data_IF_314347388586
#
_entry.id   IF_314347388586
#
_cell.length_a   1.000
_cell.length_b   1.000
_cell.length_c   1.000
_cell.angle_alpha   90.00
_cell.angle_beta   90.00
_cell.angle_gamma   90.00
#
_symmetry.space_group_name_H-M   'P 1'
#
loop_
_entity.id
_entity.type
_entity.pdbx_description
1 polymer ?
#
# COMPACT_ATOMS: atom_id res chain seq x y z
N UNK A 1 -4.28 -30.16 16.20
CA UNK A 1 -4.94 -29.95 17.37
C UNK A 1 -4.51 -28.51 17.26
N UNK A 2 -5.98 -27.68 16.47
CA UNK A 2 -5.38 -26.51 16.69
C UNK A 2 -5.78 -25.86 18.28
N UNK A 3 -4.44 -25.24 18.53
CA UNK A 3 -4.12 -24.86 19.43
C UNK A 3 -5.20 -23.51 19.50
N UNK A 4 -5.92 -23.06 19.23
CA UNK A 4 -6.45 -21.97 19.59
C UNK A 4 -7.46 -21.66 20.77
N UNK A 5 -6.85 -20.76 21.91
CA UNK A 5 -7.74 -21.03 23.17
C UNK A 5 -9.19 -20.29 22.55
N UNK A 6 -10.33 -21.60 23.57
CA UNK A 6 -11.41 -21.63 24.02
C UNK A 6 -12.20 -20.67 24.91
N UNK A 7 -13.25 -20.34 24.80
CA UNK A 7 -13.80 -18.97 25.68
C UNK A 7 -13.62 -19.76 26.87
N UNK A 8 -13.60 -20.79 27.19
CA UNK A 8 -13.84 -21.81 28.43
C UNK A 8 -12.57 -21.22 29.01
N UNK A 9 -11.48 -21.58 28.13
CA UNK A 9 -10.13 -21.87 28.74
C UNK A 9 -9.07 -20.41 28.93
N UNK A 10 -10.19 -19.15 28.20
CA UNK A 10 -9.80 -18.42 28.61
C UNK A 10 -10.91 -17.23 28.40
N UNK A 11 -11.33 -16.63 29.40
CA UNK A 11 -12.93 -16.02 29.40
C UNK A 11 -12.84 -14.52 29.28
N UNK A 12 -11.55 -14.13 28.92
CA UNK A 12 -11.25 -12.81 29.31
C UNK A 12 -12.32 -12.20 28.16
N UNK A 13 -13.51 -11.43 27.94
CA UNK A 13 -14.30 -10.56 27.21
C UNK A 13 -14.95 -9.58 28.10
N UNK A 14 -15.08 -8.76 27.31
CA UNK A 14 -15.71 -6.96 28.03
C UNK A 14 -14.44 -5.95 28.03
N UNK A 15 -15.18 -5.32 27.99
CA UNK A 15 -14.36 -3.63 28.13
C UNK A 15 -13.93 -3.33 29.37
N UNK A 16 -12.38 -3.52 30.22
CA UNK A 16 -12.11 -3.10 31.54
C UNK A 16 -13.02 -1.38 31.85
N UNK A 17 -12.79 -1.12 33.38
CA UNK A 17 -13.11 0.30 33.32
C UNK A 17 -12.15 1.04 33.41
N UNK A 18 -10.58 0.36 33.38
CA UNK A 18 -9.37 1.43 33.15
C UNK A 18 -8.22 -0.26 33.07
N UNK A 19 -7.74 0.61 32.55
CA UNK A 19 -6.52 -0.53 31.94
C UNK A 19 -4.90 0.63 32.37
N UNK A 20 -4.62 -0.16 33.01
CA UNK A 20 -2.66 0.13 33.97
C UNK A 20 -2.04 -0.47 32.96
N UNK A 21 -0.89 0.99 32.87
CA UNK A 21 0.03 0.67 32.03
C UNK A 21 1.38 1.21 32.58
N UNK A 22 2.65 1.07 31.46
CA UNK A 22 3.60 1.76 31.89
C UNK A 22 3.87 2.89 30.75
N UNK A 23 4.41 4.02 31.42
CA UNK A 23 4.50 4.99 30.52
C UNK A 23 4.94 4.84 29.51
N UNK A 24 5.87 4.13 28.66
CA UNK A 24 6.53 4.00 27.93
C UNK A 24 5.88 3.00 26.30
N UNK A 25 5.21 2.48 26.99
CA UNK A 25 4.27 1.23 26.33
C UNK A 25 2.79 1.90 25.66
N UNK A 26 1.97 3.16 26.38
CA UNK A 26 1.14 3.05 26.18
C UNK A 26 0.89 5.16 25.91
N UNK A 27 2.26 5.45 25.49
CA UNK A 27 2.38 6.91 24.91
C UNK A 27 2.09 7.19 23.83
N UNK A 28 0.93 7.09 23.42
CA UNK A 28 0.06 7.35 21.65
C UNK A 28 -1.08 7.25 21.70
N UNK A 29 -1.61 8.22 20.50
CA UNK A 29 -2.52 8.82 19.79
C UNK A 29 -3.72 7.45 19.42
N UNK A 30 -3.40 6.31 19.40
CA UNK A 30 -4.34 5.27 19.34
C UNK A 30 -5.10 4.78 20.80
N UNK A 31 -4.41 5.58 22.19
CA UNK A 31 -4.81 5.13 23.02
C UNK A 31 -5.70 5.82 23.45
N UNK A 32 -5.79 6.95 23.44
CA UNK A 32 -6.48 8.39 23.43
C UNK A 32 -7.92 8.29 23.02
N UNK A 33 -7.43 7.59 21.61
CA UNK A 33 -8.48 7.16 21.19
C UNK A 33 -9.97 5.78 21.56
N UNK A 34 -9.01 4.78 21.99
CA UNK A 34 -10.23 4.31 23.27
C UNK A 34 -10.50 4.66 24.38
N UNK A 35 -10.11 5.80 24.93
CA UNK A 35 -10.47 6.68 25.88
C UNK A 35 -11.38 7.19 25.74
N UNK A 36 -11.61 7.81 24.38
CA UNK A 36 -12.54 8.68 23.59
C UNK A 36 -13.70 8.06 23.36
N UNK A 37 -13.36 6.75 22.76
CA UNK A 37 -14.34 5.93 21.84
C UNK A 37 -15.60 5.10 23.11
N UNK A 38 -15.00 4.61 23.84
CA UNK A 38 -15.53 3.37 25.26
C UNK A 38 -15.05 3.26 26.54
N UNK A 39 -14.44 5.26 26.80
CA UNK A 39 -14.90 5.42 28.37
C UNK A 39 -13.59 4.83 29.00
N UNK A 40 -12.67 4.15 28.68
CA UNK A 40 -11.65 3.59 29.44
C UNK A 40 -10.55 4.37 29.99
N UNK A 41 -10.66 4.17 31.28
CA UNK A 41 -9.24 4.85 31.55
C UNK A 41 -8.15 4.65 31.56
N UNK A 42 -7.04 5.24 31.43
CA UNK A 42 -6.20 5.37 31.59
C UNK A 42 -4.82 5.14 32.29
N UNK A 43 -4.27 4.61 32.68
CA UNK A 43 -3.98 4.67 34.44
C UNK A 43 -2.09 4.44 34.13
N UNK A 44 -1.19 5.43 34.03
CA UNK A 44 0.18 5.40 34.10
C UNK A 44 0.89 5.24 35.39
N UNK A 45 1.44 4.09 35.59
CA UNK A 45 2.26 3.75 36.83
C UNK A 45 3.08 5.09 37.03
N UNK A 46 3.19 5.06 38.24
CA UNK A 46 4.19 6.41 38.31
C UNK A 46 5.75 5.77 38.44
N UNK A 47 6.78 6.74 38.16
CA UNK A 47 8.41 6.37 37.83
C UNK A 47 8.86 5.60 39.01
N UNK A 48 9.73 4.23 38.73
CA UNK A 48 9.85 3.46 39.57
C UNK A 48 9.02 2.85 40.31
N UNK A 49 8.04 2.62 40.02
CA UNK A 49 7.07 1.41 40.73
C UNK A 49 6.65 0.26 39.89
N UNK A 50 8.24 -0.18 39.88
CA UNK A 50 8.08 -1.54 38.67
C UNK A 50 7.36 -2.60 39.66
N UNK A 51 6.82 -2.77 40.58
CA UNK A 51 6.29 -3.42 41.90
C UNK A 51 4.44 -4.04 41.42
N UNK A 52 4.27 -2.60 40.60
CA UNK A 52 3.16 -3.25 39.80
C UNK A 52 3.34 -3.91 39.15
N UNK A 53 3.98 -4.30 38.46
CA UNK A 53 4.59 -5.06 37.21
C UNK A 53 4.99 -6.26 37.01
N UNK A 54 5.80 -6.80 38.73
CA UNK A 54 7.07 -7.66 39.51
C UNK A 54 6.21 -9.22 38.90
N UNK A 55 5.04 -9.23 39.27
CA UNK A 55 4.21 -10.52 38.73
C UNK A 55 4.38 -11.09 37.52
N UNK A 56 3.82 -9.79 36.15
CA UNK A 56 3.78 -10.02 35.26
C UNK A 56 5.51 -10.53 34.88
N UNK A 57 6.74 -9.76 34.74
CA UNK A 57 7.96 -9.71 34.56
C UNK A 57 8.72 -11.43 35.20
N UNK A 58 7.84 -11.21 35.94
CA UNK A 58 8.88 -12.56 37.10
C UNK A 58 8.07 -13.77 36.36
N UNK A 59 6.45 -13.55 35.72
CA UNK A 59 6.13 -14.69 34.59
C UNK A 59 6.32 -14.89 33.52
N UNK A 60 6.92 -13.67 32.93
CA UNK A 60 7.61 -13.57 31.94
C UNK A 60 8.96 -14.69 31.60
N UNK A 61 10.05 -14.40 32.45
CA UNK A 61 11.02 -14.83 33.28
C UNK A 61 10.92 -16.32 33.53
N UNK A 62 9.52 -16.81 33.85
CA UNK A 62 9.19 -18.39 33.83
C UNK A 62 9.32 -19.01 33.01
N UNK A 63 7.97 -18.19 32.11
CA UNK A 63 7.91 -18.90 31.10
C UNK A 63 8.85 -19.40 29.86
N UNK A 64 9.83 -18.45 30.06
CA UNK A 64 11.24 -18.24 29.47
C UNK A 64 11.68 -19.68 29.63
N UNK A 65 12.14 -19.81 30.90
CA UNK A 65 12.93 -20.98 31.25
C UNK A 65 12.55 -22.28 31.41
N UNK A 66 11.23 -22.51 30.78
CA UNK A 66 10.46 -23.58 30.76
C UNK A 66 11.16 -24.10 29.35
N UNK A 67 10.62 -23.02 28.25
CA UNK A 67 11.58 -23.94 27.12
C UNK A 67 12.57 -23.57 26.79
N UNK A 68 13.13 -22.26 27.23
CA UNK A 68 14.91 -22.21 26.59
C UNK A 68 15.40 -23.16 26.53
N UNK A 69 15.42 -24.00 27.63
CA UNK A 69 16.33 -25.17 27.64
C UNK A 69 16.12 -26.50 26.18
N UNK A 70 14.64 -26.32 25.85
CA UNK A 70 14.39 -27.15 25.02
C UNK A 70 14.27 -26.92 23.45
N UNK A 71 14.58 -25.47 23.34
CA UNK A 71 14.85 -24.66 21.83
C UNK A 71 15.95 -24.44 21.48
N UNK A 72 16.42 -24.85 20.46
CA UNK A 72 17.64 -24.28 19.23
C UNK A 72 17.49 -22.79 19.24
N UNK A 73 18.75 -22.27 19.09
CA UNK A 73 18.76 -20.80 18.83
C UNK A 73 18.50 -19.51 19.84
N UNK A 74 18.52 -19.94 21.15
CA UNK A 74 18.14 -19.09 22.17
C UNK A 74 19.53 -18.13 22.00
N UNK A 75 18.87 -16.80 21.81
CA UNK A 75 19.73 -15.93 22.63
C UNK A 75 21.00 -15.79 23.30
N UNK A 76 22.24 -16.12 23.47
CA UNK A 76 23.09 -15.95 24.34
C UNK A 76 23.86 -14.97 24.81
N UNK A 77 23.49 -14.39 26.10
CA UNK A 77 24.80 -13.41 26.01
C UNK A 77 25.76 -12.53 25.32
N UNK A 78 26.74 -13.62 25.00
CA UNK A 78 27.83 -13.69 24.62
C UNK A 78 27.68 -14.14 22.82
N UNK A 79 28.03 -12.82 22.07
CA UNK A 79 28.17 -13.26 20.70
C UNK A 79 29.60 -13.52 20.74
N UNK A 80 29.56 -15.02 20.40
CA UNK A 80 31.03 -16.24 20.31
C UNK A 80 31.61 -15.59 19.50
N UNK A 81 31.73 -14.45 18.77
CA UNK A 81 33.04 -14.60 17.80
C UNK A 81 34.64 -14.49 18.27
N UNK A 82 34.78 -15.12 19.53
CA UNK A 82 35.89 -14.53 20.05
C UNK A 82 36.02 -15.92 20.98
N UNK A 83 35.61 -17.33 20.45
CA UNK A 83 36.01 -18.38 21.12
C UNK A 83 35.40 -19.67 20.50
N UNK A 84 35.58 -19.55 18.82
CA UNK A 84 34.52 -20.59 18.43
C UNK A 84 33.19 -20.97 18.71
N UNK A 85 32.61 -20.37 19.19
CA UNK A 85 31.08 -20.58 19.17
C UNK A 85 30.47 -20.80 18.03
N UNK A 86 28.94 -21.55 18.20
CA UNK A 86 28.16 -21.12 16.88
C UNK A 86 27.33 -19.64 17.05
N UNK A 87 27.48 -19.75 16.09
CA UNK A 87 25.77 -18.30 15.74
C UNK A 87 24.44 -18.97 16.11
N UNK A 88 24.06 -18.76 17.26
CA UNK A 88 22.36 -18.90 17.36
C UNK A 88 21.82 -18.76 16.61
N UNK A 89 21.97 -17.51 15.68
CA UNK A 89 21.21 -17.39 14.35
C UNK A 89 20.98 -18.28 13.52
N UNK A 90 21.98 -19.10 13.31
CA UNK A 90 21.90 -19.93 12.30
C UNK A 90 21.08 -21.59 12.85
N UNK A 91 21.12 -21.52 13.89
CA UNK A 91 20.47 -22.63 14.70
C UNK A 91 19.04 -21.97 15.10
N UNK A 92 18.33 -20.68 14.50
CA UNK A 92 16.97 -20.31 14.90
C UNK A 92 15.94 -21.69 13.84
N UNK A 93 15.20 -22.68 14.32
CA UNK A 93 14.68 -23.19 13.89
C UNK A 93 13.13 -22.59 13.98
N UNK A 94 12.36 -22.17 15.21
CA UNK A 94 11.03 -21.86 15.14
C UNK A 94 10.79 -20.35 14.61
N UNK A 95 9.79 -21.02 13.64
CA UNK A 95 8.47 -19.92 12.59
C UNK A 95 7.75 -19.36 13.83
N UNK A 96 7.31 -17.74 13.49
CA UNK A 96 6.81 -16.97 14.33
C UNK A 96 5.49 -17.92 14.89
N UNK A 97 4.65 -18.47 14.34
CA UNK A 97 3.14 -19.34 14.56
C UNK A 97 3.90 -20.39 15.54
N UNK A 98 4.56 -20.96 15.28
CA UNK A 98 5.03 -21.90 16.22
C UNK A 98 5.76 -21.94 18.27
N UNK A 99 6.35 -20.52 18.01
CA UNK A 99 6.99 -19.78 19.02
C UNK A 99 5.64 -19.25 19.70
N UNK A 100 4.39 -18.43 18.81
CA UNK A 100 2.89 -18.01 19.53
C UNK A 100 2.71 -19.21 20.15
N UNK A 101 2.63 -20.78 19.19
CA UNK A 101 2.16 -21.77 20.17
C UNK A 101 2.74 -21.90 21.37
N UNK A 102 3.89 -21.66 21.51
CA UNK A 102 4.55 -21.92 22.59
C UNK A 102 4.22 -21.40 23.83
N UNK A 103 4.00 -19.98 23.41
CA UNK A 103 3.73 -19.18 24.36
C UNK A 103 2.52 -19.66 25.29
N UNK A 104 1.38 -19.53 23.95
CA UNK A 104 -0.14 -19.54 24.01
C UNK A 104 -0.28 -20.89 25.12
N UNK A 105 0.53 -21.78 24.79
CA UNK A 105 0.46 -23.32 25.82
C UNK A 105 0.66 -22.98 27.27
N UNK A 106 2.10 -22.53 27.16
CA UNK A 106 2.39 -21.95 28.94
C UNK A 106 1.54 -20.48 29.43
N UNK A 107 0.87 -20.03 28.69
CA UNK A 107 -0.34 -19.23 29.16
C UNK A 107 -1.87 -19.87 29.81
N UNK A 108 -1.81 -20.87 28.71
CA UNK A 108 -3.18 -21.45 28.70
C UNK A 108 -2.55 -22.82 30.41
N UNK A 109 -1.48 -23.18 30.67
CA UNK A 109 -1.64 -24.26 31.82
C UNK A 109 -1.64 -23.54 32.51
N UNK A 110 -1.20 -21.85 33.04
CA UNK A 110 -0.90 -21.30 33.75
C UNK A 110 -1.88 -20.81 34.39
N UNK A 111 -2.98 -20.19 33.69
CA UNK A 111 -4.43 -19.44 33.92
C UNK A 111 -5.47 -20.83 34.67
N UNK A 112 -5.05 -22.26 33.96
CA UNK A 112 -6.02 -23.09 34.14
C UNK A 112 -5.80 -24.00 35.32
N UNK A 113 -4.30 -24.23 35.65
CA UNK A 113 -4.19 -24.95 36.81
C UNK A 113 -2.88 -24.38 37.65
N UNK A 114 -2.29 -23.05 37.72
CA UNK A 114 -1.81 -22.59 38.46
C UNK A 114 -2.22 -22.48 39.79
N UNK A 115 -1.59 -23.23 41.12
CA UNK A 115 -2.38 -22.23 42.50
C UNK A 115 -1.21 -20.94 42.98
N UNK A 116 -2.27 -20.10 43.09
CA UNK A 116 -1.65 -19.33 43.65
C UNK A 116 -0.93 -18.72 45.06
N UNK A 117 -0.46 -19.41 45.72
CA UNK A 117 0.11 -19.47 47.16
C UNK A 117 0.05 -18.40 48.36
N UNK A 118 0.32 -17.39 47.25
CA UNK A 118 0.53 -15.87 48.07
C UNK A 118 -0.40 -15.13 47.65
N UNK A 119 -1.31 -15.54 46.83
CA UNK A 119 -3.09 -14.45 46.50
C UNK A 119 -3.61 -14.19 48.23
N UNK A 120 -3.69 -13.20 48.27
CA UNK A 120 -4.74 -12.66 49.20
C UNK A 120 -6.00 -12.63 49.23
N UNK A 121 -6.50 -13.32 49.77
CA UNK A 121 -8.20 -13.90 49.84
C UNK A 121 -9.18 -12.33 50.60
N UNK A 122 -10.01 -11.83 49.90
CA UNK A 122 -10.90 -11.34 50.48
C UNK A 122 -12.26 -12.24 51.74
N UNK A 123 -12.64 -11.48 52.66
CA UNK A 123 -13.33 -12.61 53.55
C UNK A 123 -14.70 -12.73 53.27
N UNK A 124 -15.33 -12.70 52.03
CA UNK A 124 -16.50 -12.90 51.68
C UNK A 124 -16.36 -14.58 50.61
N UNK A 125 -14.93 -14.38 50.24
CA UNK A 125 -14.61 -15.72 49.41
C UNK A 125 -14.64 -17.08 49.64
N UNK A 126 -15.36 -17.64 49.08
CA UNK A 126 -15.97 -19.39 49.54
C UNK A 126 -14.44 -20.39 49.80
N UNK A 127 -14.65 -20.97 51.19
CA UNK A 127 -13.42 -20.98 51.30
C UNK A 127 -12.85 -22.66 50.76
N UNK A 128 -14.03 -23.22 49.60
CA UNK A 128 -13.62 -24.17 48.79
C UNK A 128 -13.25 -23.85 47.46
N UNK A 129 -13.55 -22.16 47.14
CA UNK A 129 -12.60 -21.72 45.69
C UNK A 129 -11.51 -21.87 45.82
N UNK A 130 -10.93 -22.68 44.26
CA UNK A 130 -9.10 -22.71 44.37
C UNK A 130 -8.69 -21.21 43.79
N UNK A 131 -7.65 -21.31 44.52
CA UNK A 131 -6.94 -19.85 44.30
C UNK A 131 -6.33 -20.15 43.29
N UNK A 132 -6.67 -20.48 42.00
CA UNK A 132 -6.13 -20.83 40.58
C UNK A 132 -6.86 -19.32 39.80
N UNK A 133 -6.43 -19.10 38.79
CA UNK A 133 -6.44 -17.70 37.90
C UNK A 133 -8.18 -17.49 37.05
N UNK A 134 -8.32 -19.19 36.70
CA UNK A 134 -9.42 -18.84 35.97
C UNK A 134 -10.64 -19.00 36.90
N UNK A 135 -10.59 -19.85 37.81
CA UNK A 135 -11.57 -20.37 39.17
C UNK A 135 -12.16 -18.25 40.02
N UNK A 136 -11.11 -17.48 40.07
CA UNK A 136 -10.82 -16.56 41.02
C UNK A 136 -11.41 -15.72 39.83
N UNK A 137 -10.99 -15.42 38.99
CA UNK A 137 -11.48 -14.78 37.39
C UNK A 137 -13.49 -14.99 37.66
N UNK A 138 -13.34 -16.25 37.46
CA UNK A 138 -14.68 -16.95 37.38
C UNK A 138 -15.40 -15.79 38.50
N UNK A 139 -15.41 -16.63 39.70
CA UNK A 139 -16.30 -16.00 40.62
C UNK A 139 -15.97 -14.25 41.09
N UNK A 140 -14.97 -13.55 40.67
CA UNK A 140 -14.77 -12.32 40.36
C UNK A 140 -15.82 -11.67 39.19
N UNK A 141 -16.26 -11.94 38.31
CA UNK A 141 -16.95 -11.79 37.13
C UNK A 141 -18.88 -12.22 38.04
N UNK A 142 -18.57 -13.11 38.85
CA UNK A 142 -19.86 -12.99 38.93
C UNK A 142 -20.24 -12.08 40.57
N UNK A 143 -19.33 -11.97 41.10
CA UNK A 143 -19.92 -11.22 42.50
C UNK A 143 -19.36 -10.24 42.81
N UNK A 144 -17.90 -9.42 42.06
CA UNK A 144 -17.59 -8.02 41.86
C UNK A 144 -17.89 -7.17 41.35
N UNK A 145 -17.38 -7.40 39.72
CA UNK A 145 -17.36 -6.58 39.06
C UNK A 145 -19.26 -6.38 38.11
N UNK A 146 -19.86 -7.43 38.29
CA UNK A 146 -20.97 -7.30 37.86
C UNK A 146 -20.75 -7.47 36.05
N UNK A 147 -21.90 -7.06 34.95
CA UNK A 147 -21.47 -7.52 34.10
C UNK A 147 -20.85 -6.09 33.38
N UNK A 148 -19.75 -6.69 32.71
CA UNK A 148 -18.59 -6.48 32.14
C UNK A 148 -19.66 -5.43 30.73
N UNK A 149 -18.97 -4.32 30.45
CA UNK A 149 -19.33 -3.36 29.10
C UNK A 149 -19.53 -4.76 27.90
N UNK A 150 -19.49 -4.15 26.82
CA UNK A 150 -19.52 -5.01 25.53
C UNK A 150 -19.08 -3.93 24.74
N UNK A 151 -18.50 -4.03 24.03
CA UNK A 151 -18.37 -3.34 22.47
C UNK A 151 -18.44 -4.32 20.92
N UNK A 152 -19.18 -3.54 19.73
CA UNK A 152 -18.29 -4.44 18.21
C UNK A 152 -16.93 -4.34 18.21
N UNK A 153 -16.68 -6.04 18.39
CA UNK A 153 -15.20 -6.17 18.08
C UNK A 153 -14.55 -5.54 17.01
N UNK A 154 -15.37 -4.81 15.94
CA UNK A 154 -15.35 -4.02 14.80
C UNK A 154 -14.67 -2.76 14.87
N UNK A 155 -15.73 -1.98 15.92
CA UNK A 155 -15.51 -0.91 16.29
C UNK A 155 -14.46 -0.75 17.51
N UNK A 156 -13.71 -1.68 18.02
CA UNK A 156 -12.42 -1.20 18.78
C UNK A 156 -11.21 -1.76 17.80
N UNK A 157 -11.25 -2.96 16.79
CA UNK A 157 -10.54 -3.23 15.77
C UNK A 157 -9.95 -1.55 15.09
N UNK A 158 -11.57 -0.45 14.57
CA UNK A 158 -11.11 0.42 14.09
C UNK A 158 -10.76 1.61 14.64
N UNK A 159 -10.95 1.44 16.55
CA UNK A 159 -10.57 3.03 17.06
C UNK A 159 -8.70 2.43 17.53
N UNK A 160 -8.24 0.97 17.40
CA UNK A 160 -6.68 0.23 17.59
C UNK A 160 -6.44 0.67 16.62
N UNK A 161 -7.03 1.32 15.10
CA UNK A 161 -5.67 1.19 13.81
C UNK A 161 -5.04 2.72 14.06
N UNK A 162 -4.24 2.95 13.14
CA UNK A 162 -3.06 3.84 13.59
C UNK A 162 -3.79 4.72 12.37
N UNK A 163 -3.59 6.30 12.77
CA UNK A 163 -4.44 7.60 11.78
C UNK A 163 -3.25 8.01 10.92
N UNK A 164 -4.18 8.49 10.02
CA UNK A 164 -3.12 9.60 9.11
C UNK A 164 -3.82 10.52 8.33
N UNK A 165 -3.77 11.23 7.60
CA UNK A 165 -4.38 12.37 7.25
C UNK A 165 -4.35 11.90 5.29
N UNK A 166 -5.63 11.31 4.89
CA UNK A 166 -6.08 11.23 3.52
C UNK A 166 -6.64 12.74 2.83
N UNK A 167 -5.99 12.23 1.20
CA UNK A 167 -6.66 13.83 0.13
C UNK A 167 -7.19 13.21 -0.19
N UNK A 168 -8.12 14.28 -0.40
CA UNK A 168 -9.17 13.90 -1.52
C UNK A 168 -8.79 14.40 -2.63
N UNK A 169 -9.25 13.57 -3.60
CA UNK A 169 -8.85 14.08 -5.51
C UNK A 169 -10.28 13.58 -6.17
N UNK A 170 -9.66 13.84 -7.61
CA UNK A 170 -11.04 13.26 -8.50
C UNK A 170 -11.37 12.17 -8.61
N UNK A 171 -10.32 11.30 -8.32
CA UNK A 171 -9.41 9.95 -8.78
C UNK A 171 -10.34 9.26 -7.12
N UNK A 172 -10.53 9.72 -5.97
CA UNK A 172 -10.72 8.93 -4.82
C UNK A 172 -9.66 9.48 -3.27
N UNK A 173 -10.13 9.03 -2.49
CA UNK A 173 -9.26 9.35 -1.44
C UNK A 173 -7.70 8.81 -1.87
N UNK A 174 -6.84 9.79 -1.48
CA UNK A 174 -5.65 9.65 -1.57
C UNK A 174 -4.79 9.70 -0.51
N UNK A 175 -4.43 8.14 0.32
CA UNK A 175 -3.36 7.67 1.46
C UNK A 175 -2.40 6.93 1.02
N UNK A 176 -1.08 7.66 1.77
CA UNK A 176 0.17 7.10 0.94
C UNK A 176 0.76 7.20 -0.07
N UNK A 177 0.18 7.64 -1.33
CA UNK A 177 0.42 7.64 -2.80
C UNK A 177 -0.67 6.80 -3.51
N UNK A 178 -1.96 5.93 -2.54
CA UNK A 178 -2.55 5.21 -2.99
C UNK A 178 -4.27 5.59 -3.10
N UNK A 179 -4.73 5.18 -3.81
CA UNK A 179 -6.28 6.23 -4.30
C UNK A 179 -7.34 5.13 -3.63
N UNK A 180 -8.23 5.65 -2.86
CA UNK A 180 -9.48 4.72 -2.48
C UNK A 180 -10.70 5.02 -2.86
N UNK A 181 -12.08 4.77 -2.92
CA UNK A 181 -12.83 4.59 -3.19
C UNK A 181 -13.93 4.37 -2.27
N UNK A 182 -15.26 5.62 -1.97
CA UNK A 182 -15.74 5.31 -0.84
C UNK A 182 -16.98 5.81 -1.85
N UNK A 183 -18.46 5.09 -2.12
CA UNK A 183 -19.43 5.55 -2.00
C UNK A 183 -20.50 6.58 -1.76
N UNK A 184 -20.18 6.55 -0.10
CA UNK A 184 -20.61 8.29 0.49
C UNK A 184 -20.08 9.78 0.14
N UNK A 185 -18.86 9.15 -0.43
CA UNK A 185 -17.80 10.72 -0.83
C UNK A 185 -18.38 10.93 -2.49
N UNK A 186 -18.87 9.54 -3.22
CA UNK A 186 -19.27 9.75 -4.59
C UNK A 186 -20.58 10.31 -4.48
N UNK A 187 -21.46 9.64 -3.52
CA UNK A 187 -23.04 10.21 -3.81
C UNK A 187 -23.32 11.77 -3.21
N UNK A 188 -22.69 11.77 -1.94
CA UNK A 188 -22.30 13.44 -1.84
C UNK A 188 -21.65 14.06 -2.53
N UNK A 189 -21.17 13.63 -3.58
CA UNK A 189 -20.28 14.48 -4.96
C UNK A 189 -19.32 14.99 -4.35
N UNK A 190 -18.63 14.65 -3.15
CA UNK A 190 -17.56 15.59 -2.60
C UNK A 190 -15.52 15.25 -3.64
N UNK A 191 -16.36 14.10 -4.77
CA UNK A 191 -15.15 13.93 -5.15
C UNK A 191 -15.23 15.16 -6.49
N UNK A 192 -16.38 15.83 -6.71
CA UNK A 192 -16.57 16.69 -8.03
C UNK A 192 -15.94 17.91 -7.69
N UNK A 193 -14.91 18.49 -8.13
CA UNK A 193 -14.18 19.61 -7.95
C UNK A 193 -15.30 21.31 -8.27
N UNK A 194 -16.31 21.57 -7.39
CA UNK A 194 -16.66 22.70 -7.01
C UNK A 194 -16.07 23.93 -7.04
N UNK A 195 -14.70 23.96 -6.23
CA UNK A 195 -14.12 25.30 -5.80
C UNK A 195 -12.71 25.68 -6.43
N UNK A 196 -13.00 26.88 -6.69
CA UNK A 196 -11.62 27.43 -7.35
C UNK A 196 -10.45 27.35 -5.91
N UNK A 197 -11.08 26.60 -4.87
CA UNK A 197 -9.87 26.69 -3.93
C UNK A 197 -8.85 26.16 -4.10
N UNK A 198 -7.55 26.09 -3.34
CA UNK A 198 -6.51 25.90 -3.96
C UNK A 198 -6.19 24.37 -2.81
N UNK A 199 -6.54 24.25 -1.91
CA UNK A 199 -6.90 23.22 -0.66
C UNK A 199 -7.79 22.35 -0.69
N UNK A 200 -6.94 20.71 -1.06
CA UNK A 200 -7.73 19.82 -1.23
C UNK A 200 -8.45 19.44 0.39
N UNK A 201 -9.24 19.30 0.62
CA UNK A 201 -10.23 18.45 1.95
C UNK A 201 -9.21 17.05 2.26
N UNK A 202 -9.01 17.49 3.55
CA UNK A 202 -8.43 16.81 4.17
C UNK A 202 -9.06 15.86 5.39
N UNK A 203 -9.07 14.60 5.34
CA UNK A 203 -9.67 13.27 6.45
C UNK A 203 -9.03 12.75 7.57
N UNK A 204 -9.35 12.74 8.37
CA UNK A 204 -8.32 11.75 9.41
C UNK A 204 -9.00 10.07 8.60
N UNK A 205 -8.08 9.18 8.73
CA UNK A 205 -8.27 8.45 8.02
C UNK A 205 -7.21 7.10 9.04
N UNK A 206 -7.93 5.81 9.21
CA UNK A 206 -7.40 4.91 10.00
C UNK A 206 -7.42 3.98 8.81
N UNK A 207 -6.13 3.22 9.34
CA UNK A 207 -5.65 2.51 8.12
C UNK A 207 -5.11 0.78 8.80
N UNK A 208 -4.93 0.07 8.15
CA UNK A 208 -4.41 -1.38 9.21
C UNK A 208 -3.42 -1.91 7.72
N UNK A 209 -1.81 -1.67 8.92
CA UNK A 209 -0.44 -1.56 8.30
C UNK A 209 -0.55 -2.97 7.70
N UNK A 210 -1.83 -4.14 7.74
CA UNK A 210 -0.85 -5.35 7.28
C UNK A 210 -2.23 -5.43 6.16
N UNK A 211 -2.88 -4.49 6.04
CA UNK A 211 -3.77 -4.67 4.96
C UNK A 211 -3.60 -3.24 4.04
N UNK A 212 -3.88 -3.14 3.12
CA UNK A 212 -3.56 -1.80 2.01
C UNK A 212 -5.14 -1.69 1.18
N UNK A 213 -5.90 -2.72 1.32
CA UNK A 213 -6.90 -2.86 0.14
C UNK A 213 -7.96 -1.82 1.09
N UNK A 214 -8.26 -1.62 2.56
CA UNK A 214 -9.01 -0.93 2.88
C UNK A 214 -8.65 0.15 4.08
N UNK A 215 -9.56 1.32 4.04
CA UNK A 215 -8.98 1.72 5.35
C UNK A 215 -10.51 2.99 5.30
N UNK A 216 -10.29 3.34 6.73
CA UNK A 216 -11.56 3.97 7.52
C UNK A 216 -11.64 5.81 7.77
N UNK A 217 -12.73 6.00 7.08
CA UNK A 217 -12.91 7.69 6.77
C UNK A 217 -13.81 8.01 7.80
N UNK A 218 -13.03 9.18 8.81
CA UNK A 218 -13.74 9.70 9.70
C UNK A 218 -14.14 10.65 9.02
N UNK A 219 -15.45 10.96 9.45
CA UNK A 219 -15.80 12.41 9.09
C UNK A 219 -16.73 13.02 9.83
N UNK A 220 -16.82 12.21 11.14
CA UNK A 220 -17.28 13.17 12.56
C UNK A 220 -16.21 14.30 13.19
N UNK A 221 -16.62 15.24 13.60
CA UNK A 221 -15.90 15.91 14.84
C UNK A 221 -15.06 14.87 15.87
N UNK A 222 -15.62 14.39 16.14
CA UNK A 222 -15.60 13.28 17.39
C UNK A 222 -14.83 12.12 16.87
N UNK A 223 -14.88 11.72 15.66
CA UNK A 223 -14.11 10.51 15.01
C UNK A 223 -14.52 9.56 15.60
N UNK A 224 -15.93 9.43 15.96
CA UNK A 224 -16.96 8.50 16.10
C UNK A 224 -17.03 7.69 14.73
N UNK A 225 -17.51 8.26 14.11
CA UNK A 225 -18.57 7.54 12.49
C UNK A 225 -17.32 7.76 11.45
N UNK A 226 -17.62 6.51 10.95
CA UNK A 226 -16.73 6.43 10.12
C UNK A 226 -17.29 5.78 8.59
N UNK A 227 -16.61 6.19 7.10
CA UNK A 227 -16.95 5.13 6.03
C UNK A 227 -15.86 4.35 5.33
N UNK A 228 -16.37 3.25 4.82
CA UNK A 228 -15.07 2.08 4.48
C UNK A 228 -14.85 2.47 3.36
N UNK A 229 -13.84 2.69 3.06
CA UNK A 229 -13.16 2.75 1.28
C UNK A 229 -12.18 1.92 1.26
N UNK A 230 -12.61 1.76 0.14
CA UNK A 230 -12.12 0.38 -0.49
C UNK A 230 -10.64 0.62 -1.77
N UNK A 231 -9.83 -0.30 -2.14
CA UNK A 231 -8.75 0.24 -2.78
C UNK A 231 -9.18 0.76 -4.35
N UNK A 232 -9.18 1.77 -4.89
CA UNK A 232 -9.48 2.22 -6.02
C UNK A 232 -8.59 1.32 -7.75
N UNK A 233 -9.31 0.79 -8.77
CA UNK A 233 -8.96 0.62 -9.51
C UNK A 233 -7.49 0.65 -10.65
N UNK A 234 -7.53 2.35 -10.16
CA UNK A 234 -6.36 2.92 -9.97
C UNK A 234 -4.87 2.36 -9.52
N UNK A 235 -5.13 1.93 -8.50
CA UNK A 235 -4.25 1.75 -7.38
C UNK A 235 -4.32 0.11 -7.09
N UNK A 236 -4.66 -0.77 -8.09
CA UNK A 236 -4.78 -2.32 -8.13
C UNK A 236 -3.57 -3.16 -8.16
N UNK A 237 -2.57 -2.62 -8.30
CA UNK A 237 -1.17 -3.12 -8.34
C UNK A 237 -0.70 -3.16 -6.65
N UNK A 238 -1.83 -2.74 -5.79
CA UNK A 238 -1.57 -3.20 -4.11
C UNK A 238 -2.50 -3.58 -3.41
N UNK A 239 -3.55 -4.91 -4.71
CA UNK A 239 -4.12 -5.79 -3.91
C UNK A 239 -3.62 -6.84 -3.35
N UNK A 240 -3.81 -7.22 -2.12
CA UNK A 240 -3.57 -8.20 -1.37
C UNK A 240 -2.14 -7.42 -0.73
N UNK A 241 -1.69 -6.98 -0.88
CA UNK A 241 -0.98 -6.23 -0.10
C UNK A 241 -0.76 -5.79 1.24
N UNK A 242 0.14 -5.27 1.84
CA UNK A 242 0.72 -4.74 3.36
C UNK A 242 0.71 -3.48 3.04
N UNK A 243 0.29 -2.48 3.65
CA UNK A 243 1.12 -0.67 3.94
C UNK A 243 2.32 -1.27 3.60
N UNK A 244 3.33 -2.19 4.38
CA UNK A 244 4.94 -2.18 4.07
C UNK A 244 5.31 -2.08 2.62
N UNK A 245 4.73 -3.44 2.35
CA UNK A 245 4.86 -3.66 0.88
C UNK A 245 4.69 -2.70 -0.10
N UNK A 246 3.38 -1.72 -0.22
CA UNK A 246 2.91 -0.62 -0.52
C UNK A 246 4.44 -0.37 -0.91
N UNK A 247 4.79 0.46 0.55
CA UNK A 247 6.08 1.45 0.78
C UNK A 247 7.45 0.92 -0.01
N UNK A 248 7.86 0.21 -0.25
CA UNK A 248 8.82 -0.90 -0.54
C UNK A 248 8.89 -0.74 -2.16
N UNK A 249 7.54 -1.31 -2.51
CA UNK A 249 7.38 -0.98 -4.38
C UNK A 249 7.11 0.75 -4.65
N UNK A 250 6.57 1.34 -3.62
CA UNK A 250 6.87 2.85 -4.30
C UNK A 250 8.16 3.14 -4.33
N UNK A 251 8.82 2.70 -3.09
CA UNK A 251 10.43 3.44 -3.14
C UNK A 251 11.08 2.88 -4.41
N UNK A 252 11.10 1.98 -4.84
CA UNK A 252 11.73 1.19 -6.06
C UNK A 252 11.35 1.54 -7.15
N UNK A 253 9.77 2.14 -7.19
CA UNK A 253 9.34 2.50 -8.44
C UNK A 253 9.96 4.11 -8.52
N UNK A 254 10.36 4.71 -7.70
CA UNK A 254 10.62 5.98 -7.34
C UNK A 254 12.25 6.69 -7.74
N UNK A 255 12.72 5.32 -7.66
CA UNK A 255 14.53 5.31 -7.78
C UNK A 255 14.49 4.85 -9.37
N UNK A 256 13.64 3.39 -9.96
CA UNK A 256 13.80 3.42 -11.11
C UNK A 256 13.27 4.95 -12.08
N UNK A 257 11.83 5.30 -11.58
CA UNK A 257 11.78 6.47 -12.36
C UNK A 257 12.22 7.92 -12.48
N UNK A 258 13.23 8.06 -11.31
CA UNK A 258 14.18 8.90 -11.53
C UNK A 258 15.52 9.00 -11.99
N UNK A 259 15.99 7.68 -12.15
CA UNK A 259 16.77 7.18 -13.26
C UNK A 259 16.43 7.31 -15.15
N UNK A 260 15.36 7.43 -14.86
CA UNK A 260 14.45 6.93 -16.17
C UNK A 260 14.26 8.66 -16.47
N UNK A 261 14.30 9.27 -15.49
CA UNK A 261 13.91 10.62 -16.05
C UNK A 261 15.18 11.55 -16.38
N UNK A 262 16.54 11.35 -15.69
CA UNK A 262 17.74 11.40 -16.03
C UNK A 262 17.61 10.85 -17.59
N UNK A 263 18.23 10.13 -17.53
CA UNK A 263 17.93 9.02 -19.70
C UNK A 263 16.98 9.90 -20.29
N UNK A 264 15.98 10.42 -19.96
CA UNK A 264 14.94 11.14 -21.10
C UNK A 264 15.71 11.78 -21.17
N UNK A 265 15.74 13.05 -19.90
CA UNK A 265 16.82 14.80 -19.98
C UNK A 265 17.75 14.41 -21.37
N UNK A 266 18.59 13.46 -21.06
CA UNK A 266 20.00 13.24 -21.94
C UNK A 266 19.37 13.07 -23.15
N UNK A 267 18.41 12.32 -23.98
CA UNK A 267 17.99 12.24 -24.85
C UNK A 267 17.00 13.03 -25.49
N UNK A 268 16.77 14.24 -24.63
CA UNK A 268 16.27 15.08 -25.19
C UNK A 268 17.30 16.42 -25.80
N UNK A 269 17.99 16.45 -24.91
CA UNK A 269 19.33 17.66 -25.08
C UNK A 269 19.98 16.79 -26.44
N UNK A 270 20.03 15.83 -26.11
CA UNK A 270 20.78 15.26 -27.46
C UNK A 270 20.04 15.30 -28.95
N UNK A 271 18.49 14.90 -28.64
CA UNK A 271 17.78 15.75 -29.88
C UNK A 271 17.66 17.17 -30.16
N UNK A 272 17.73 17.96 -29.35
CA UNK A 272 17.52 19.79 -29.06
C UNK A 272 19.09 19.64 -30.23
N UNK A 273 19.80 18.90 -29.88
CA UNK A 273 21.86 19.54 -30.54
C UNK A 273 21.45 18.96 -31.99
N UNK A 274 21.06 17.99 -32.04
CA UNK A 274 20.40 16.77 -33.63
C UNK A 274 20.14 17.95 -34.33
N UNK A 275 18.66 19.08 -34.02
CA UNK A 275 17.96 19.32 -34.28
C UNK A 275 18.55 21.17 -34.62
N UNK A 276 19.51 21.64 -33.61
CA UNK A 276 20.27 22.76 -34.01
C UNK A 276 20.98 22.64 -35.13
N UNK A 277 21.50 21.39 -35.20
CA UNK A 277 23.41 20.83 -36.14
C UNK A 277 22.22 21.07 -37.92
N UNK A 278 20.61 20.07 -37.76
CA UNK A 278 20.29 20.10 -38.83
C UNK A 278 19.74 21.45 -39.55
N UNK A 279 19.00 22.75 -38.85
CA UNK A 279 18.52 23.92 -39.36
C UNK A 279 19.60 24.77 -39.51
N UNK A 280 21.25 24.67 -38.69
CA UNK A 280 22.22 25.43 -39.13
C UNK A 280 22.83 25.02 -40.62
N UNK A 281 22.79 23.81 -40.57
CA UNK A 281 23.49 23.27 -42.15
C UNK A 281 22.28 23.67 -43.32
N UNK A 282 20.65 23.70 -42.84
CA UNK A 282 20.17 24.26 -43.89
C UNK A 282 19.77 25.47 -44.20
N UNK A 283 19.92 26.38 -42.84
CA UNK A 283 21.01 27.87 -43.15
C UNK A 283 21.57 28.71 -44.02
N UNK A 284 22.70 27.17 -43.78
CA UNK A 284 24.05 27.62 -44.61
C UNK A 284 24.39 27.00 -46.13
N UNK A 285 23.47 25.93 -45.86
CA UNK A 285 22.98 25.68 -47.49
C UNK A 285 21.97 26.42 -48.43
N UNK A 286 21.49 27.64 -47.40
CA UNK A 286 20.34 28.39 -48.23
C UNK A 286 21.02 29.34 -49.62
N UNK A 287 20.98 29.19 -50.30
CA UNK A 287 21.41 29.72 -51.84
C UNK A 287 21.09 31.41 -51.70
N UNK A 288 22.19 32.13 -52.17
CA UNK A 288 22.33 33.60 -51.95
C UNK A 288 20.96 34.12 -53.15
N UNK A 289 20.29 35.01 -52.97
CA UNK A 289 19.26 34.75 -53.87
C UNK A 289 19.12 36.65 -54.25
N UNK A 290 19.34 36.67 -55.37
CA UNK A 290 18.85 38.50 -55.31
C UNK A 290 17.61 38.70 -55.72
N UNK A 291 16.62 37.62 -56.04
CA UNK A 291 14.83 38.07 -56.34
C UNK A 291 14.42 38.69 -55.16
N UNK A 292 13.40 39.38 -55.55
CA UNK A 292 12.46 39.93 -55.21
C UNK A 292 11.77 39.48 -54.11
N UNK A 293 10.98 39.32 -52.56
CA UNK A 293 10.08 38.75 -51.91
C UNK A 293 8.62 38.39 -52.29
N UNK A 294 8.57 39.00 -53.44
CA UNK A 294 7.32 38.50 -54.30
C UNK A 294 7.42 37.21 -55.23
N UNK A 295 8.51 37.63 -55.60
CA UNK A 295 9.15 36.73 -56.96
C UNK A 295 9.29 35.18 -55.96
N UNK A 296 9.41 35.31 -54.47
CA UNK A 296 10.06 34.19 -54.32
C UNK A 296 8.56 33.58 -53.60
N UNK A 297 7.61 34.37 -53.27
CA UNK A 297 6.22 33.75 -52.48
C UNK A 297 5.66 33.03 -54.07
N UNK A 298 5.33 33.71 -55.23
CA UNK A 298 4.62 33.34 -56.31
C UNK A 298 5.54 31.97 -56.76
N UNK A 299 6.78 31.64 -56.48
CA UNK A 299 7.46 30.51 -56.77
C UNK A 299 7.34 28.97 -56.06
N UNK A 300 6.73 29.55 -54.75
CA UNK A 300 6.45 28.26 -53.65
C UNK A 300 5.32 27.03 -54.43
N UNK A 301 4.32 27.13 -55.25
CA UNK A 301 3.38 26.58 -55.46
C UNK A 301 4.06 25.65 -56.72
N UNK A 302 4.73 26.04 -57.59
CA UNK A 302 5.55 25.60 -58.65
C UNK A 302 6.97 24.41 -57.93
N UNK A 303 7.60 24.74 -56.75
CA UNK A 303 8.40 23.72 -55.73
C UNK A 303 7.84 22.90 -55.13
N UNK A 304 6.75 23.50 -54.42
CA UNK A 304 6.09 22.55 -53.83
C UNK A 304 5.43 21.33 -54.29
N UNK A 305 4.80 21.23 -56.20
CA UNK A 305 4.44 20.52 -56.81
C UNK A 305 5.78 19.93 -57.23
N UNK A 306 6.82 20.29 -57.83
CA UNK A 306 8.04 19.44 -57.86
C UNK A 306 8.37 18.94 -56.88
N UNK A 307 8.73 18.76 -55.69
CA UNK A 307 8.88 18.35 -54.53
C UNK A 307 8.13 16.80 -54.54
N UNK A 308 6.74 17.01 -54.66
CA UNK A 308 5.61 16.11 -54.33
C UNK A 308 6.05 15.05 -55.28
N UNK A 309 6.21 15.51 -56.86
CA UNK A 309 6.41 14.74 -57.89
C UNK A 309 8.21 13.78 -57.62
N UNK A 310 8.67 14.42 -56.58
CA UNK A 310 9.98 13.86 -56.88
C UNK A 310 9.80 12.81 -55.47
N UNK A 311 9.02 12.97 -54.55
CA UNK A 311 8.88 12.24 -53.40
C UNK A 311 8.01 11.19 -53.86
N UNK A 312 6.96 11.19 -54.87
CA UNK A 312 6.18 10.13 -55.62
C UNK A 312 7.50 9.38 -56.57
N UNK A 313 8.29 9.78 -56.51
CA UNK A 313 9.13 9.06 -57.85
C UNK A 313 10.19 8.49 -56.77
N UNK A 314 10.67 8.73 -55.50
CA UNK A 314 11.41 7.91 -54.52
C UNK A 314 10.58 7.14 -54.10
N UNK A 315 8.94 7.45 -53.55
CA UNK A 315 8.47 6.22 -53.21
C UNK A 315 8.41 5.15 -54.10
N UNK A 316 8.27 5.65 -55.37
CA UNK A 316 8.25 4.15 -56.44
C UNK A 316 9.35 3.65 -56.50
N UNK A 317 10.84 3.69 -56.63
CA UNK A 317 12.01 3.38 -56.16
C UNK A 317 12.41 2.46 -55.39
N UNK A 318 12.05 2.95 -54.27
CA UNK A 318 11.95 2.09 -52.72
C UNK A 318 10.89 1.27 -52.74
N UNK A 319 9.50 1.49 -53.39
CA UNK A 319 8.93 0.26 -53.68
C UNK A 319 9.06 -0.96 -54.52
N UNK A 320 10.25 -0.47 -55.21
CA UNK A 320 10.71 -1.21 -56.50
C UNK A 320 11.87 -2.30 -56.13
N UNK A 321 12.86 -1.53 -54.67
CA UNK A 321 13.70 -2.51 -54.37
C UNK A 321 13.03 -3.30 -53.27
N UNK A 322 12.04 -3.40 -52.49
CA UNK A 322 11.70 -4.20 -51.72
C UNK A 322 11.21 -5.49 -52.55
N UNK A 323 10.61 -5.41 -53.86
CA UNK A 323 10.21 -6.34 -54.43
C UNK A 323 11.44 -7.12 -55.33
N UNK A 324 12.33 -6.39 -55.46
CA UNK A 324 13.30 -7.46 -55.80
C UNK A 324 14.36 -8.10 -54.95
N UNK A 325 14.32 -7.55 -53.85
CA UNK A 325 14.37 -8.67 -52.89
C UNK A 325 13.91 -10.21 -52.29
N UNK A 326 12.36 -9.75 -52.56
CA UNK A 326 11.28 -10.97 -52.34
C UNK A 326 11.35 -11.79 -53.49
N UNK A 327 12.14 -11.65 -54.77
CA UNK A 327 11.84 -12.15 -55.41
C UNK A 327 12.10 -13.89 -55.44
N UNK A 328 12.78 -14.41 -54.48
CA UNK A 328 13.28 -15.39 -53.94
C UNK A 328 12.61 -16.58 -53.26
N UNK A 329 11.00 -16.22 -52.89
CA UNK A 329 10.13 -17.30 -52.20
C UNK A 329 9.51 -17.81 -53.59
N UNK A 330 9.45 -19.11 -53.66
CA UNK A 330 8.62 -19.69 -54.27
C UNK A 330 7.38 -20.11 -53.70
N UNK A 331 6.13 -18.49 -53.89
CA UNK A 331 4.54 -19.03 -52.92
C UNK A 331 4.12 -20.00 -53.88
N UNK A 332 3.49 -21.26 -53.25
CA UNK A 332 2.59 -22.04 -53.30
C UNK A 332 1.27 -20.87 -53.16
N UNK A 333 0.71 -20.23 -54.41
CA UNK A 333 -0.28 -19.53 -54.52
C UNK A 333 -1.37 -21.01 -54.40
N UNK A 334 -2.25 -20.96 -53.24
CA UNK A 334 -3.68 -21.90 -53.01
C UNK A 334 -4.21 -21.08 -53.69
N UNK A 335 -5.55 -20.92 -55.01
CA UNK A 335 -6.13 -20.05 -55.29
C UNK A 335 -7.34 -20.38 -54.22
N UNK A 336 -7.47 -19.25 -53.88
CA UNK A 336 -9.09 -19.38 -52.93
C UNK A 336 -10.21 -18.78 -53.73
N UNK A 337 -10.88 -19.85 -54.42
CA UNK A 337 -12.24 -19.95 -54.76
C UNK A 337 -13.51 -19.65 -53.89
N UNK A 338 -14.01 -18.27 -54.50
CA UNK A 338 -14.86 -17.59 -53.90
C UNK A 338 -15.44 -16.02 -53.48
N UNK A 339 -15.01 -15.36 -54.17
CA UNK A 339 -15.34 -13.80 -54.48
C UNK A 339 -15.66 -13.46 -55.40
N UNK A 340 -17.02 -13.25 -55.61
CA UNK A 340 -17.55 -13.13 -56.84
C UNK A 340 -17.56 -11.24 -57.32
N UNK A 341 -17.19 -11.13 -58.71
CA UNK A 341 -16.59 -9.59 -58.22
C UNK A 341 -18.00 -8.76 -58.32
N UNK A 342 -17.52 -7.75 -57.43
CA UNK A 342 -18.50 -6.83 -57.04
C UNK A 342 -18.13 -5.61 -57.91
N UNK A 343 -18.64 -5.19 -58.91
CA UNK A 343 -18.56 -3.70 -59.83
C UNK A 343 -18.33 -2.29 -58.80
N UNK A 344 -16.98 -2.13 -59.86
CA UNK A 344 -16.41 -0.55 -59.54
C UNK A 344 -17.32 0.91 -59.16
N UNK A 345 -17.19 0.94 -57.80
CA UNK A 345 -17.71 1.99 -56.87
C UNK A 345 -16.21 2.89 -56.42
N UNK A 346 -16.08 3.69 -56.72
CA UNK A 346 -14.51 4.47 -56.25
C UNK A 346 -14.84 5.56 -54.74
N UNK A 347 -14.57 4.48 -53.99
CA UNK A 347 -14.63 4.84 -52.43
C UNK A 347 -13.29 5.29 -51.91
N UNK A 348 -13.47 6.30 -51.48
CA UNK A 348 -12.57 7.23 -50.82
C UNK A 348 -11.92 6.25 -49.51
N UNK A 349 -10.69 5.64 -49.84
CA UNK A 349 -9.60 4.97 -48.88
C UNK A 349 -9.33 6.55 -48.04
N UNK A 350 -10.04 7.01 -46.65
CA UNK A 350 -9.68 7.75 -45.84
C UNK A 350 -8.57 7.27 -44.86
N UNK A 351 -7.66 7.34 -45.17
CA UNK A 351 -6.22 7.44 -44.40
C UNK A 351 -6.86 7.77 -42.91
N UNK A 352 -6.71 6.91 -41.79
CA UNK A 352 -7.16 7.42 -40.59
C UNK A 352 -5.81 8.15 -40.28
N UNK A 353 -6.02 10.02 -39.88
CA UNK A 353 -5.21 10.70 -39.40
C UNK A 353 -5.25 10.66 -38.10
N UNK A 354 -4.18 9.54 -37.22
CA UNK A 354 -3.96 9.20 -35.92
C UNK A 354 -2.98 10.43 -35.18
N UNK A 355 -2.78 11.48 -35.99
CA UNK A 355 -1.60 12.62 -35.35
C UNK A 355 -2.07 13.55 -34.45
N UNK A 356 -3.22 13.72 -33.99
CA UNK A 356 -3.43 15.02 -33.45
C UNK A 356 -3.33 14.84 -31.87
N UNK A 357 -3.18 13.66 -30.95
CA UNK A 357 -3.82 13.58 -30.22
C UNK A 357 -2.46 13.25 -29.46
N UNK A 358 -1.47 13.42 -29.77
CA UNK A 358 0.42 13.40 -29.09
C UNK A 358 0.94 14.80 -28.82
N UNK A 359 0.07 15.74 -28.74
CA UNK A 359 0.54 16.93 -28.00
C UNK A 359 0.03 18.26 -27.61
N UNK A 360 -1.32 17.42 -26.98
CA UNK A 360 -2.38 17.84 -25.61
C UNK A 360 -1.53 18.30 -24.40
N UNK A 361 -0.44 18.97 -24.49
CA UNK A 361 0.20 19.23 -23.54
C UNK A 361 -0.62 20.21 -22.00
N UNK A 362 -1.12 19.16 -21.55
CA UNK A 362 -1.64 19.85 -20.31
C UNK A 362 -0.46 20.50 -19.13
N UNK A 363 -0.48 21.78 -19.56
CA UNK A 363 0.35 22.90 -18.62
C UNK A 363 -1.10 23.82 -18.41
N UNK A 364 -1.35 23.96 -16.80
CA UNK A 364 -1.99 24.33 -16.22
C UNK A 364 -2.21 24.19 -14.12
#
# INVERSE_FOLDING_TARGET
MSTDPTFKDWPCIGLPEAILADRAELLGHQIENLEKNFAIRIENTPAYRGDLKSIVERYFRTIQAEFKPYAPGVVQAIKEKKRGGKDYRLDATLTVKEFTQIILNSVLIYNNTHELSSYDRDIDMPTDLPCIPIHLWNWGIQNRTGKLRSASEKAIYIALLPRTDGTLSELGLKVFGVFYNCKELIERGLLHRKSASRQRPKFKVAYDPANAEKVYIFHSEDHSDYWEAQLSNRSREFRGCSFWEVWQVQLEQKITRSRYKINANLARADLEQRNEDIIEKAISSRPSTQKSNAQRLSSIRNNRNQAITEEREDLKKSTQIQSSQNAKVTDNIIPISGIKKAEDEESTLLIPTYYESLFDEDDN
#
